data_IF_936694386728
#
_entry.id   IF_936694386728
#
_cell.length_a   1.000
_cell.length_b   1.000
_cell.length_c   1.000
_cell.angle_alpha   90.00
_cell.angle_beta   90.00
_cell.angle_gamma   90.00
#
_symmetry.space_group_name_H-M   'P 1'
#
loop_
_entity.id
_entity.type
_entity.pdbx_description
1 polymer ?
#
# COMPACT_ATOMS: atom_id res chain seq x y z
N UNK A 1 33.78 8.64 35.96
CA UNK A 1 32.15 8.91 35.08
C UNK A 1 33.02 9.37 33.53
N UNK A 2 34.04 9.87 33.69
CA UNK A 2 33.99 10.34 32.06
C UNK A 2 34.54 9.15 31.12
N UNK A 3 35.01 8.09 31.56
CA UNK A 3 35.39 7.33 30.60
C UNK A 3 34.12 6.00 30.41
N UNK A 4 33.49 6.04 31.42
CA UNK A 4 31.88 5.32 31.12
C UNK A 4 30.91 6.07 30.41
N UNK A 5 31.06 7.37 30.09
CA UNK A 5 30.41 8.18 29.02
C UNK A 5 30.90 8.03 27.59
N UNK A 6 32.48 7.53 27.45
CA UNK A 6 33.24 7.89 26.25
C UNK A 6 33.05 6.31 25.66
N UNK A 7 33.01 5.63 26.99
CA UNK A 7 32.17 3.95 26.40
C UNK A 7 30.90 3.59 25.70
N UNK A 8 30.22 4.01 25.73
CA UNK A 8 28.48 4.67 25.65
C UNK A 8 28.37 5.07 24.28
N UNK A 9 29.22 6.02 24.07
CA UNK A 9 29.23 6.96 23.18
C UNK A 9 29.92 5.89 21.98
N UNK A 10 30.68 5.48 21.98
CA UNK A 10 31.66 4.55 21.29
C UNK A 10 30.75 3.15 21.07
N UNK A 11 29.74 2.83 21.72
CA UNK A 11 29.21 1.72 21.13
C UNK A 11 28.28 2.20 20.48
N UNK A 12 27.42 3.02 20.63
CA UNK A 12 26.28 3.31 19.78
C UNK A 12 27.25 4.13 18.16
N UNK A 13 28.21 4.36 18.01
CA UNK A 13 28.56 4.65 16.80
C UNK A 13 29.16 3.22 16.22
N UNK A 14 29.22 2.24 16.25
CA UNK A 14 29.37 0.93 15.81
C UNK A 14 28.20 0.69 14.73
N UNK A 15 26.93 0.67 15.59
CA UNK A 15 25.64 0.70 14.71
C UNK A 15 25.14 1.02 13.38
N UNK A 16 25.33 2.66 13.38
CA UNK A 16 25.33 3.37 12.29
C UNK A 16 26.20 2.50 11.00
N UNK A 17 27.23 2.20 11.37
CA UNK A 17 28.15 1.81 9.98
C UNK A 17 28.03 0.40 9.55
N UNK A 18 27.06 -0.26 9.89
CA UNK A 18 26.46 -1.58 9.54
C UNK A 18 25.43 -2.11 8.67
N UNK A 19 24.30 -0.34 8.45
CA UNK A 19 23.59 -0.52 7.33
C UNK A 19 24.00 -0.84 5.82
N UNK A 20 23.75 -1.93 4.92
CA UNK A 20 24.33 -2.14 4.10
C UNK A 20 22.58 -2.08 3.66
N UNK A 21 22.69 -0.70 2.62
CA UNK A 21 21.46 -0.72 1.79
C UNK A 21 20.99 -2.30 0.99
N UNK A 22 20.18 -2.61 1.19
CA UNK A 22 19.64 -3.52 0.44
C UNK A 22 18.66 -2.94 -0.97
N UNK A 23 19.00 -3.20 -2.01
CA UNK A 23 18.20 -2.75 -3.16
C UNK A 23 17.15 -3.82 -3.84
N UNK A 24 16.10 -3.56 -3.60
CA UNK A 24 14.88 -4.47 -4.28
C UNK A 24 14.93 -4.41 -5.21
N UNK A 25 15.19 -4.75 -6.78
CA UNK A 25 14.20 -4.30 -8.09
C UNK A 25 13.32 -4.52 -8.13
N UNK A 26 12.34 -4.22 -8.18
CA UNK A 26 10.68 -5.14 -8.58
C UNK A 26 10.29 -4.15 -9.85
N UNK A 27 9.90 -4.91 -11.04
CA UNK A 27 9.27 -4.30 -12.15
C UNK A 27 7.98 -5.03 -12.05
N UNK A 28 6.85 -4.15 -11.55
CA UNK A 28 5.37 -4.08 -11.06
C UNK A 28 4.15 -4.16 -12.14
N UNK A 29 3.36 -4.40 -12.79
CA UNK A 29 2.48 -3.83 -13.37
C UNK A 29 0.72 -4.19 -13.10
N UNK A 30 0.47 -2.69 -12.94
CA UNK A 30 -1.24 -3.20 -11.84
C UNK A 30 -2.40 -2.63 -13.02
N UNK A 31 -3.34 -3.20 -12.85
CA UNK A 31 -4.89 -3.03 -13.69
C UNK A 31 -5.94 -2.76 -12.95
N UNK A 32 -6.42 -2.11 -13.96
CA UNK A 32 -7.78 -1.99 -12.44
C UNK A 32 -8.78 -1.57 -13.03
N UNK A 33 -10.08 -2.00 -12.81
CA UNK A 33 -11.62 -1.64 -13.04
C UNK A 33 -12.22 -0.88 -11.55
N UNK A 34 -12.38 0.41 -11.87
CA UNK A 34 -12.59 1.25 -10.56
C UNK A 34 -13.42 1.77 -11.22
N UNK A 35 -15.11 1.58 -9.95
CA UNK A 35 -16.53 2.39 -9.95
C UNK A 35 -16.63 3.18 -8.87
N UNK A 36 -17.56 4.11 -9.36
CA UNK A 36 -18.16 5.00 -8.57
C UNK A 36 -19.89 4.96 -8.84
N UNK A 37 -21.03 4.77 -8.40
CA UNK A 37 -21.88 3.86 -8.50
C UNK A 37 -22.56 5.64 -7.43
N UNK A 38 -23.17 6.15 -8.02
CA UNK A 38 -24.03 7.37 -7.21
C UNK A 38 -25.48 7.48 -7.63
N UNK A 39 -26.22 7.11 -6.52
CA UNK A 39 -27.65 6.77 -5.82
C UNK A 39 -28.36 7.68 -5.60
N UNK A 40 -27.53 8.48 -5.22
CA UNK A 40 -28.25 9.80 -4.56
C UNK A 40 -27.57 10.80 -4.54
N UNK A 41 -27.50 12.24 -3.95
CA UNK A 41 -26.86 13.79 -4.38
C UNK A 41 -25.59 13.48 -2.88
N UNK A 42 -26.04 12.36 -1.94
CA UNK A 42 -25.47 12.67 -0.63
C UNK A 42 -24.80 11.01 -0.86
N UNK A 43 -24.92 10.05 -1.45
CA UNK A 43 -24.55 8.94 -1.23
C UNK A 43 -24.56 7.61 -2.55
N UNK A 44 -23.15 7.00 -2.43
CA UNK A 44 -22.46 6.24 -3.70
C UNK A 44 -21.88 5.03 -3.32
N UNK A 45 -21.01 4.47 -3.94
CA UNK A 45 -20.56 3.22 -3.59
C UNK A 45 -19.36 3.10 -4.74
N UNK A 46 -18.69 2.60 -3.79
CA UNK A 46 -17.41 1.85 -5.07
C UNK A 46 -17.22 0.15 -5.09
N UNK A 47 -17.05 -0.24 -5.80
CA UNK A 47 -16.56 -1.44 -6.36
C UNK A 47 -15.29 -1.76 -7.32
N UNK A 48 -14.70 -2.09 -6.58
CA UNK A 48 -13.26 -2.12 -7.68
C UNK A 48 -12.94 -3.61 -7.56
N UNK A 49 -11.83 -3.47 -8.83
CA UNK A 49 -11.33 -4.98 -8.64
C UNK A 49 -9.24 -4.50 -9.57
N UNK A 50 -9.27 -5.39 -8.78
CA UNK A 50 -7.51 -4.79 -8.92
C UNK A 50 -6.28 -6.18 -9.41
N UNK A 51 -5.51 -6.27 -9.91
CA UNK A 51 -4.97 -7.32 -10.46
C UNK A 51 -3.23 -6.68 -10.31
N UNK A 52 -2.33 -7.00 -9.70
CA UNK A 52 -0.72 -6.96 -9.59
C UNK A 52 -0.36 -7.74 -10.76
N UNK A 53 0.73 -7.94 -11.22
CA UNK A 53 1.77 -8.49 -12.06
C UNK A 53 3.00 -8.26 -11.22
N UNK A 54 4.00 -8.78 -11.34
CA UNK A 54 5.50 -8.75 -11.70
C UNK A 54 5.93 -9.31 -12.36
N UNK A 55 7.52 -8.61 -12.55
CA UNK A 55 8.19 -9.18 -13.81
C UNK A 55 7.33 -8.20 -15.16
N UNK A 56 6.97 -7.47 -14.86
CA UNK A 56 5.46 -6.64 -15.94
C UNK A 56 4.56 -7.18 -15.89
N UNK A 57 4.31 -7.89 -16.96
CA UNK A 57 2.68 -8.76 -16.96
C UNK A 57 3.32 -10.78 -16.72
N UNK A 58 4.36 -10.91 -16.88
CA UNK A 58 4.35 -12.68 -17.04
C UNK A 58 4.15 -12.63 -15.51
N UNK A 59 4.26 -12.45 -14.51
CA UNK A 59 4.16 -13.78 -13.08
C UNK A 59 3.06 -12.93 -12.40
N UNK A 60 1.89 -13.67 -12.07
CA UNK A 60 0.90 -13.35 -11.35
C UNK A 60 1.41 -12.90 -9.49
N UNK A 61 1.28 -11.53 -9.32
CA UNK A 61 0.88 -11.26 -7.72
C UNK A 61 0.07 -10.81 -7.37
N UNK A 62 -0.56 -10.25 -7.33
CA UNK A 62 -2.07 -10.36 -5.92
C UNK A 62 -2.94 -9.68 -6.70
N UNK A 63 -4.45 -10.54 -6.48
CA UNK A 63 -5.82 -9.97 -6.77
C UNK A 63 -5.96 -8.66 -5.53
N UNK A 64 -6.96 -8.07 -5.78
CA UNK A 64 -7.36 -6.81 -4.96
C UNK A 64 -8.73 -6.59 -4.80
N UNK A 65 -9.45 -6.69 -4.33
CA UNK A 65 -10.89 -6.21 -4.34
C UNK A 65 -11.10 -4.98 -3.45
N UNK A 66 -11.78 -4.25 -3.76
CA UNK A 66 -12.39 -3.21 -3.02
C UNK A 66 -14.19 -3.28 -2.81
N UNK A 67 -14.81 -2.99 -1.49
CA UNK A 67 -16.11 -2.53 -2.00
C UNK A 67 -16.23 -1.23 -0.98
N UNK A 68 -16.95 -0.41 -0.80
CA UNK A 68 -17.52 0.90 -0.16
C UNK A 68 -18.36 2.01 -0.59
N UNK A 69 -17.98 2.71 0.17
CA UNK A 69 -19.29 3.89 0.36
C UNK A 69 -18.41 5.25 0.29
N UNK A 70 -19.36 5.80 -0.47
CA UNK A 70 -19.05 7.65 -0.49
C UNK A 70 -20.15 8.09 -0.14
N UNK A 71 -19.44 9.61 1.02
CA UNK A 71 -20.71 10.01 1.57
C UNK A 71 -20.35 11.70 1.20
N UNK A 72 -21.06 12.31 0.08
CA UNK A 72 -20.74 14.05 -0.40
C UNK A 72 -21.50 14.56 0.91
N UNK A 73 -20.69 15.40 1.71
CA UNK A 73 -21.16 16.32 2.69
C UNK A 73 -21.22 17.17 1.31
N UNK A 74 -20.49 18.05 0.71
CA UNK A 74 -20.74 18.92 -0.03
C UNK A 74 -20.21 18.93 -1.45
N UNK A 75 -20.60 19.74 -2.38
CA UNK A 75 -19.81 19.76 -3.69
C UNK A 75 -18.30 19.37 -3.90
N UNK A 76 -17.88 19.36 -3.11
CA UNK A 76 -16.41 19.52 -3.35
C UNK A 76 -15.56 19.02 -1.96
N UNK A 77 -16.28 18.14 -1.34
CA UNK A 77 -15.78 17.66 -0.03
C UNK A 77 -16.71 15.72 -0.16
N UNK A 78 -15.98 15.06 -0.45
CA UNK A 78 -16.14 13.43 -0.37
C UNK A 78 -15.68 12.88 0.39
N UNK A 79 -16.42 11.72 1.81
CA UNK A 79 -15.99 11.09 2.31
C UNK A 79 -16.14 9.35 1.70
N UNK A 80 -15.16 8.36 2.20
CA UNK A 80 -14.89 7.45 1.80
C UNK A 80 -14.81 6.27 2.28
N UNK A 81 -15.31 4.99 2.71
CA UNK A 81 -14.86 4.36 3.75
C UNK A 81 -15.09 3.11 2.97
N UNK A 82 -14.68 1.91 3.27
CA UNK A 82 -14.56 0.76 2.79
C UNK A 82 -14.00 -0.79 3.04
N UNK A 83 -14.10 -1.58 2.87
CA UNK A 83 -13.46 -3.05 2.83
C UNK A 83 -12.42 -3.44 1.77
N UNK A 84 -11.27 -3.56 1.85
CA UNK A 84 -9.87 -4.18 0.98
C UNK A 84 -9.56 -5.77 1.14
N UNK A 85 -9.96 -6.55 0.35
CA UNK A 85 -9.40 -7.83 0.64
C UNK A 85 -8.77 -8.44 -0.46
N UNK A 86 -7.42 -8.62 -0.37
CA UNK A 86 -6.42 -8.66 -0.98
C UNK A 86 -5.88 -10.25 -0.75
N UNK A 87 -5.60 -11.09 -2.04
CA UNK A 87 -4.46 -12.20 -1.77
C UNK A 87 -3.93 -12.67 -2.53
N UNK A 88 -3.06 -13.50 -2.40
CA UNK A 88 -1.85 -13.67 -3.42
C UNK A 88 -2.84 -14.68 -4.45
N UNK A 89 -2.43 -13.77 -6.19
CA UNK A 89 -2.77 -14.89 -7.21
C UNK A 89 -2.51 -16.47 -7.22
N UNK A 90 -3.12 -16.93 -7.66
CA UNK A 90 -3.06 -18.50 -7.54
C UNK A 90 -1.01 -18.64 -8.53
N UNK A 91 -0.25 -19.52 -7.46
CA UNK A 91 0.62 -20.02 -8.65
C UNK A 91 0.53 -20.78 -9.68
N UNK A 92 1.19 -20.81 -10.74
CA UNK A 92 1.44 -21.89 -11.53
C UNK A 92 3.10 -22.69 -11.38
#
# INVERSE_FOLDING_TARGET
>A
MKQVKLLVVSIFCWSILSAQKTMNVQHMFWTSVNSTIRFSDRWGLMADLHMRRNNFIADPGFYFIRVGAYHWVNHKTVLSAGYGHMWLAPGV
#
